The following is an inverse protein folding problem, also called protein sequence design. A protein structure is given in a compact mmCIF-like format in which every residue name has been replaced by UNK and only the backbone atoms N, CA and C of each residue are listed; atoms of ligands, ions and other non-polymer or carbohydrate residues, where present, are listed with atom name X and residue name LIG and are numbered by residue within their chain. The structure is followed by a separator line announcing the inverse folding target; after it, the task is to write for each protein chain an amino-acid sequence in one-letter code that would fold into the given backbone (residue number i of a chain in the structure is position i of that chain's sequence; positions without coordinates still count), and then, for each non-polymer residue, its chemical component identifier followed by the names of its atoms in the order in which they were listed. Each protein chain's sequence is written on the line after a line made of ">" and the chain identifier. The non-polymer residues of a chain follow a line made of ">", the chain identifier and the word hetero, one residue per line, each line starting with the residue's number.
data_IF_205744354804
#
_entry.id   IF_205744354804
#
_cell.length_a   1.000
_cell.length_b   1.000
_cell.length_c   1.000
_cell.angle_alpha   90.00
_cell.angle_beta   90.00
_cell.angle_gamma   90.00
#
_symmetry.space_group_name_H-M   'P 1'
#
loop_
_entity.id
_entity.type
_entity.pdbx_description
1 polymer ?
#
# COMPACT_ATOMS: atom_id res chain seq x y z
N UNK A 1 1.15 -8.99 -18.05
CA UNK A 1 -0.63 -9.69 -17.72
C UNK A 1 -0.67 -10.61 -17.06
N UNK A 2 0.11 -11.53 -16.60
CA UNK A 2 0.05 -12.20 -15.20
C UNK A 2 0.49 -11.35 -14.10
N UNK A 3 1.50 -10.58 -14.13
CA UNK A 3 1.68 -9.86 -12.72
C UNK A 3 0.45 -9.04 -12.27
N UNK A 4 -0.21 -8.58 -13.40
CA UNK A 4 -1.21 -7.59 -12.88
C UNK A 4 -2.69 -8.41 -11.93
N UNK A 5 -3.15 -9.82 -12.70
CA UNK A 5 -3.63 -10.49 -12.31
C UNK A 5 -3.62 -10.92 -10.99
N UNK A 6 -2.01 -11.01 -10.48
CA UNK A 6 -1.99 -11.55 -9.39
C UNK A 6 -1.86 -10.54 -8.16
N UNK A 7 -1.58 -9.12 -8.85
CA UNK A 7 -1.93 -7.82 -7.62
C UNK A 7 -3.07 -7.85 -7.32
N UNK A 8 -4.07 -7.85 -8.79
CA UNK A 8 -5.64 -7.86 -8.11
C UNK A 8 -5.92 -9.00 -7.49
N UNK A 9 -5.59 -9.72 -7.70
CA UNK A 9 -6.19 -11.36 -6.56
C UNK A 9 -5.89 -10.73 -5.32
N UNK A 10 -4.07 -10.48 -4.83
CA UNK A 10 -3.76 -10.36 -3.81
C UNK A 10 -4.37 -9.47 -3.03
N UNK A 11 -4.57 -8.43 -3.67
CA UNK A 11 -5.20 -6.41 -3.24
C UNK A 11 -6.81 -7.30 -2.93
N UNK A 12 -7.48 -7.87 -3.45
CA UNK A 12 -8.59 -8.43 -3.16
C UNK A 12 -8.78 -9.70 -1.53
N UNK A 13 -7.21 -10.50 -1.76
CA UNK A 13 -7.03 -10.99 -0.75
C UNK A 13 -6.70 -10.28 0.49
N UNK A 14 -6.60 -8.86 0.43
CA UNK A 14 -6.31 -8.36 1.85
C UNK A 14 -4.77 -8.19 1.63
N UNK A 15 -3.99 -8.41 0.97
CA UNK A 15 -2.44 -8.55 1.16
C UNK A 15 -1.79 -7.30 0.65
N UNK A 16 -1.02 -6.30 1.26
CA UNK A 16 -0.50 -5.64 0.49
C UNK A 16 0.62 -5.77 -0.17
N UNK A 17 0.42 -5.41 -1.80
CA UNK A 17 1.65 -5.73 -3.16
C UNK A 17 2.32 -4.32 -3.43
N UNK A 18 3.36 -4.87 -3.48
CA UNK A 18 4.42 -3.81 -4.09
C UNK A 18 4.95 -4.46 -5.10
N UNK A 19 5.05 -3.73 -6.95
CA UNK A 19 5.60 -4.04 -7.66
C UNK A 19 7.26 -3.44 -7.49
N UNK A 20 8.24 -4.64 -8.31
CA UNK A 20 9.46 -4.18 -8.30
C UNK A 20 10.01 -4.22 -9.93
N UNK A 21 10.68 -3.22 -10.33
CA UNK A 21 11.03 -3.07 -11.56
C UNK A 21 12.48 -2.59 -11.60
N UNK A 22 12.96 -2.66 -12.79
CA UNK A 22 14.35 -2.26 -12.70
C UNK A 22 14.68 -1.82 -13.71
N UNK A 23 16.48 -1.10 -14.00
CA UNK A 23 16.18 -0.68 -15.80
C UNK A 23 18.20 -1.00 -15.45
N UNK A 24 18.91 -0.74 -16.62
CA UNK A 24 20.43 -0.46 -16.68
C UNK A 24 20.21 0.26 -16.96
N UNK A 25 21.37 1.14 -16.43
CA UNK A 25 21.92 2.78 -16.48
C UNK A 25 23.69 2.41 -17.09
N UNK A 26 23.73 2.88 -18.17
CA UNK A 26 25.36 3.11 -18.30
C UNK A 26 25.63 4.03 -17.37
N UNK A 27 27.29 3.85 -16.88
CA UNK A 27 28.08 4.34 -16.19
C UNK A 27 27.64 6.36 -16.69
N UNK A 28 27.64 6.69 -18.03
CA UNK A 28 27.32 7.97 -18.04
C UNK A 28 26.65 8.70 -17.72
N UNK A 29 25.40 7.91 -18.03
CA UNK A 29 23.54 8.59 -17.67
C UNK A 29 23.61 8.56 -16.27
N UNK A 30 24.50 7.93 -15.71
CA UNK A 30 24.49 8.04 -14.03
C UNK A 30 24.65 9.11 -13.78
N UNK A 31 25.68 9.21 -14.03
CA UNK A 31 27.27 10.68 -13.89
C UNK A 31 26.07 11.48 -14.31
N UNK A 32 25.72 11.97 -15.25
CA UNK A 32 24.81 13.25 -15.71
C UNK A 32 23.26 13.09 -14.79
N UNK A 33 23.09 12.24 -14.78
CA UNK A 33 21.86 12.24 -13.49
C UNK A 33 22.29 12.65 -11.91
N UNK A 34 23.49 11.95 -11.47
CA UNK A 34 23.39 12.37 -10.11
C UNK A 34 24.20 13.70 -10.31
N UNK A 35 24.82 14.64 -11.40
CA UNK A 35 25.52 15.62 -10.88
C UNK A 35 23.95 16.93 -10.69
N UNK A 36 22.78 16.21 -11.46
CA UNK A 36 21.17 16.96 -11.02
C UNK A 36 21.12 17.02 -9.86
N UNK A 37 20.83 15.32 -9.39
CA UNK A 37 20.81 15.36 -8.25
C UNK A 37 21.34 15.75 -7.05
N UNK A 38 22.39 15.68 -7.55
CA UNK A 38 23.40 16.69 -5.87
C UNK A 38 23.33 18.03 -6.29
N UNK A 39 22.56 18.28 -7.14
CA UNK A 39 22.57 20.11 -7.29
C UNK A 39 21.01 20.86 -6.80
N UNK A 40 20.26 19.44 -7.00
CA UNK A 40 18.71 19.62 -6.22
C UNK A 40 19.02 18.83 -4.77
N UNK A 41 19.19 17.89 -4.46
CA UNK A 41 19.60 17.78 -2.92
C UNK A 41 20.55 19.47 -1.90
N UNK A 42 21.65 20.02 -2.24
CA UNK A 42 21.83 21.07 -2.18
C UNK A 42 21.23 22.66 -1.72
N UNK A 43 20.04 22.05 -2.42
CA UNK A 43 18.93 23.50 -2.54
C UNK A 43 18.49 23.71 -1.36
N UNK A 44 18.51 25.07 -1.08
CA UNK A 44 17.95 25.90 -0.16
C UNK A 44 16.48 26.08 -0.17
N UNK A 45 16.20 26.22 -1.30
CA UNK A 45 14.47 26.18 -1.64
C UNK A 45 14.28 25.25 -2.46
N UNK A 46 12.74 24.89 -2.40
CA UNK A 46 12.14 23.67 -2.95
C UNK A 46 12.80 22.39 -3.03
N UNK A 47 13.49 22.25 -2.16
CA UNK A 47 14.55 20.72 -2.11
C UNK A 47 13.68 19.77 -2.67
N UNK A 48 12.36 19.60 -1.82
CA UNK A 48 11.79 18.51 -1.90
C UNK A 48 11.23 17.86 -3.66
N UNK A 49 10.36 19.40 -4.28
CA UNK A 49 9.83 19.35 -5.15
C UNK A 49 11.10 19.08 -6.29
N UNK A 50 12.55 19.62 -5.90
CA UNK A 50 13.70 19.54 -7.07
C UNK A 50 14.09 18.20 -7.25
N UNK A 51 13.80 17.31 -5.93
CA UNK A 51 14.70 16.14 -5.57
C UNK A 51 13.38 14.95 -6.66
N UNK A 52 11.94 15.50 -6.48
CA UNK A 52 11.23 14.63 -7.04
C UNK A 52 11.16 14.79 -8.37
N UNK A 53 11.20 16.04 -8.96
CA UNK A 53 11.40 16.23 -10.20
C UNK A 53 12.68 15.22 -11.26
N UNK A 54 13.59 15.61 -10.37
CA UNK A 54 15.09 14.67 -10.65
C UNK A 54 15.20 13.01 -10.69
N UNK A 55 14.44 12.58 -9.50
CA UNK A 55 13.83 11.15 -9.50
C UNK A 55 12.99 10.74 -10.80
N UNK A 56 11.94 11.70 -10.79
CA UNK A 56 11.11 11.07 -12.44
C UNK A 56 12.23 10.85 -13.61
N UNK A 57 13.12 12.04 -13.75
CA UNK A 57 14.09 11.69 -15.02
C UNK A 57 14.88 10.36 -15.50
N UNK A 58 15.14 9.41 -13.85
CA UNK A 58 15.97 8.35 -14.22
C UNK A 58 14.24 7.14 -13.68
N UNK A 59 13.37 7.26 -13.35
CA UNK A 59 12.53 6.37 -13.09
C UNK A 59 11.41 6.00 -14.60
N UNK A 60 12.29 6.24 -15.38
CA UNK A 60 11.58 6.03 -16.71
C UNK A 60 11.70 4.55 -17.62
N UNK A 61 11.08 4.04 -17.99
CA UNK A 61 10.73 2.96 -18.75
C UNK A 61 12.00 1.77 -18.44
N UNK A 62 11.42 1.65 -17.28
CA UNK A 62 11.69 0.47 -16.12
C UNK A 62 11.00 -0.72 -16.59
N UNK A 63 11.90 -2.16 -16.38
CA UNK A 63 11.34 -3.40 -16.58
C UNK A 63 10.74 -3.66 -15.67
N UNK A 64 9.93 -4.29 -15.68
CA UNK A 64 8.89 -5.17 -14.16
C UNK A 64 9.30 -6.32 -14.39
N UNK A 65 9.83 -6.70 -12.87
CA UNK A 65 10.20 -7.88 -12.54
C UNK A 65 9.14 -8.75 -12.34
N UNK A 66 8.15 -8.32 -11.63
CA UNK A 66 7.25 -8.63 -10.51
C UNK A 66 6.28 -8.36 -9.56
N UNK A 67 6.31 -8.79 -8.74
CA UNK A 67 5.19 -7.75 -7.46
C UNK A 67 5.59 -9.08 -6.29
N UNK A 68 5.45 -8.58 -4.93
CA UNK A 68 5.28 -9.08 -3.54
C UNK A 68 3.77 -9.27 -3.33
N UNK A 69 3.57 -9.61 -2.14
CA UNK A 69 2.15 -9.54 -1.36
C UNK A 69 2.60 -9.79 0.02
N UNK A 70 2.59 -8.67 1.02
CA UNK A 70 2.89 -9.14 2.10
C UNK A 70 1.56 -8.87 2.99
N UNK A 71 1.10 -9.97 3.94
CA UNK A 71 0.01 -9.86 4.69
C UNK A 71 0.58 -9.26 5.93
N UNK A 72 -0.36 -8.10 6.57
CA UNK A 72 -0.36 -7.65 7.45
C UNK A 72 -1.36 -7.92 8.45
N UNK A 73 -0.37 -8.45 9.74
CA UNK A 73 -0.63 -9.74 10.26
C UNK A 73 -1.21 -8.57 11.66
N UNK A 74 -2.36 -9.47 12.24
CA UNK A 74 -2.83 -8.92 13.40
C UNK A 74 -1.84 -8.67 14.41
N UNK A 75 -2.36 -7.81 15.20
CA UNK A 75 -1.07 -7.77 16.70
C UNK A 75 -1.81 -8.80 17.35
N UNK A 76 -1.05 -9.61 18.22
CA UNK A 76 -1.53 -10.90 18.78
C UNK A 76 -2.81 -10.01 19.99
N UNK A 77 -3.42 -11.21 20.14
CA UNK A 77 -4.79 -11.62 20.95
C UNK A 77 -5.59 -10.18 20.60
N UNK A 78 -5.22 -9.23 19.56
CA UNK A 78 -6.42 -8.37 18.80
C UNK A 78 -7.78 -9.18 18.43
N UNK A 79 -8.18 -10.29 18.13
CA UNK A 79 -9.57 -10.81 17.91
C UNK A 79 -10.04 -11.29 19.10
N UNK A 80 -9.20 -12.23 20.02
CA UNK A 80 -9.93 -12.29 21.80
C UNK A 80 -10.01 -11.21 21.96
N UNK A 81 -9.70 -10.02 22.10
CA UNK A 81 -9.87 -8.64 22.78
C UNK A 81 -11.17 -8.05 22.13
N UNK A 82 -11.64 -7.50 21.23
CA UNK A 82 -12.16 -7.35 20.14
C UNK A 82 -13.31 -8.35 20.31
N UNK A 83 -13.32 -9.42 20.67
CA UNK A 83 -14.07 -10.74 21.20
C UNK A 83 -14.90 -10.09 22.64
N UNK A 84 -14.29 -10.26 23.13
CA UNK A 84 -14.15 -9.77 25.02
C UNK A 84 -14.93 -8.29 24.80
N UNK A 85 -15.01 -7.12 24.05
CA UNK A 85 -14.98 -5.58 23.97
C UNK A 85 -16.43 -6.02 23.68
N UNK A 86 -16.77 -6.98 23.28
CA UNK A 86 -17.99 -6.74 21.98
C UNK A 86 -18.89 -7.61 22.89
N UNK A 87 -18.51 -8.52 23.62
CA UNK A 87 -19.30 -9.48 24.88
C UNK A 87 -20.17 -8.60 26.00
N UNK A 88 -19.13 -7.63 26.13
CA UNK A 88 -19.15 -7.13 27.56
C UNK A 88 -20.19 -5.57 26.66
N UNK A 89 -20.74 -5.86 25.25
CA UNK A 89 -21.18 -4.98 24.99
C UNK A 89 -20.76 -3.24 24.73
N UNK A 90 -19.49 -3.24 24.16
CA UNK A 90 -18.97 -2.40 23.72
C UNK A 90 -19.30 -1.95 22.28
N UNK A 91 -19.32 -0.83 21.92
CA UNK A 91 -19.44 -0.98 20.37
C UNK A 91 -18.25 -0.82 19.69
N UNK A 92 -17.87 -1.22 18.97
CA UNK A 92 -16.91 -0.89 18.01
C UNK A 92 -16.49 -1.00 16.85
N UNK A 93 -15.66 0.89 16.15
CA UNK A 93 -15.83 1.15 15.50
C UNK A 93 -14.34 1.57 14.71
N UNK A 94 -14.47 0.75 13.26
CA UNK A 94 -12.70 0.54 12.67
C UNK A 94 -12.76 2.28 11.77
N UNK A 95 -12.11 3.14 11.87
CA UNK A 95 -11.90 4.11 10.81
C UNK A 95 -10.63 3.69 10.48
N UNK A 96 -10.75 3.86 9.19
CA UNK A 96 -9.41 3.33 8.15
C UNK A 96 -9.53 4.90 6.57
N UNK A 97 -8.32 5.20 6.56
CA UNK A 97 -8.17 5.05 5.40
C UNK A 97 -7.60 4.46 4.02
N UNK A 98 -7.57 3.16 4.88
CA UNK A 98 -7.17 1.91 3.29
C UNK A 98 -8.54 1.89 2.37
N UNK A 99 -8.58 0.44 1.28
CA UNK A 99 -9.67 0.66 0.61
C UNK A 99 -10.69 0.02 1.47
N UNK A 100 -11.57 -0.32 0.87
CA UNK A 100 -12.92 -0.79 1.33
C UNK A 100 -12.74 -2.23 1.55
N UNK A 101 -11.59 -2.68 0.47
CA UNK A 101 -11.39 -4.71 0.55
C UNK A 101 -10.48 -4.83 1.24
N UNK A 102 -9.96 -3.62 1.61
CA UNK A 102 -8.90 -4.45 3.15
C UNK A 102 -9.76 -4.28 4.05
N UNK A 103 -10.12 -3.34 4.79
CA UNK A 103 -11.10 -2.99 5.90
C UNK A 103 -12.10 -3.93 6.35
N UNK A 104 -12.82 -4.12 5.06
CA UNK A 104 -13.73 -5.84 4.85
C UNK A 104 -12.60 -6.50 5.40
N UNK A 105 -11.43 -7.16 4.80
CA UNK A 105 -10.84 -8.36 5.29
C UNK A 105 -10.15 -8.07 6.22
N UNK A 106 -9.73 -6.84 7.23
CA UNK A 106 -9.60 -6.94 8.54
C UNK A 106 -10.36 -7.10 9.21
N UNK A 107 -11.52 -6.53 8.89
CA UNK A 107 -12.69 -6.64 9.87
C UNK A 107 -13.09 -8.56 10.33
N UNK A 108 -12.65 -8.59 9.41
CA UNK A 108 -13.07 -10.44 9.40
C UNK A 108 -12.11 -11.18 9.91
N UNK A 109 -11.32 -10.78 9.68
CA UNK A 109 -9.48 -11.10 10.40
C UNK A 109 -9.79 -11.20 12.06
N UNK A 110 -9.92 -10.03 12.41
CA UNK A 110 -10.02 -9.59 13.35
C UNK A 110 -11.11 -10.19 14.47
N UNK A 111 -12.47 -10.84 13.65
CA UNK A 111 -13.67 -11.09 14.20
C UNK A 111 -14.70 -9.84 14.76
N UNK A 112 -14.43 -8.70 13.99
CA UNK A 112 -15.51 -7.64 14.45
C UNK A 112 -16.60 -8.18 13.33
N UNK A 113 -16.78 -8.25 12.27
CA UNK A 113 -18.06 -8.98 11.25
C UNK A 113 -17.77 -10.62 11.02
N UNK A 114 -19.06 -11.01 11.06
CA UNK A 114 -18.71 -12.48 10.37
C UNK A 114 -19.95 -12.68 9.33
N UNK A 115 -19.85 -13.82 9.04
CA UNK A 115 -20.55 -14.45 7.52
C UNK A 115 -22.43 -14.20 8.01
N UNK A 116 -22.18 -14.54 9.51
CA UNK A 116 -23.88 -14.35 9.63
C UNK A 116 -24.01 -12.79 9.82
N UNK A 117 -23.34 -11.79 9.55
CA UNK A 117 -23.86 -10.42 9.82
C UNK A 117 -24.56 -9.76 8.73
N UNK A 118 -25.82 -9.15 8.79
CA UNK A 118 -26.08 -8.28 7.33
C UNK A 118 -25.43 -7.36 7.50
N UNK A 119 -24.38 -6.86 5.98
CA UNK A 119 -23.51 -6.18 5.93
C UNK A 119 -24.79 -4.95 4.97
N UNK A 120 -24.25 -3.52 5.37
CA UNK A 120 -24.94 -2.70 4.91
C UNK A 120 -24.05 -1.56 4.54
N UNK A 121 -23.79 -1.47 2.95
CA UNK A 121 -22.50 -0.82 2.08
C UNK A 121 -23.56 0.73 2.06
N UNK A 122 -22.73 1.78 2.48
CA UNK A 122 -23.11 3.73 2.17
C UNK A 122 -22.18 3.72 1.07
N UNK A 123 -22.54 3.90 -0.06
CA UNK A 123 -21.13 4.69 -1.23
C UNK A 123 -22.34 5.82 -1.97
N UNK A 124 -22.08 7.15 -1.65
CA UNK A 124 -22.12 8.34 -2.59
C UNK A 124 -21.71 7.76 -4.11
N UNK A 125 -22.51 7.46 -5.48
CA UNK A 125 -21.92 7.65 -6.31
C UNK A 125 -21.52 9.03 -6.56
N UNK A 126 -20.09 8.76 -6.97
CA UNK A 126 -19.73 10.57 -7.87
C UNK A 126 -18.55 9.96 -8.84
#
# INVERSE_FOLDING_TARGET
>A
RTTREHLEQFGASGLRTLCLAYKYLSPDTYESWNEKFIQAKSSLRDREKKLDEVAELIEKDLILIGCTAIEDKLQEGVPACIQTLSRAGIKIWVLTGDKMETAINIAYACNLINNDMKQFIISSET
#
